data_IF_994438846504
#
_entry.id   IF_994438846504
#
_cell.length_a   1.000
_cell.length_b   1.000
_cell.length_c   1.000
_cell.angle_alpha   90.00
_cell.angle_beta   90.00
_cell.angle_gamma   90.00
#
_symmetry.space_group_name_H-M   'P 1'
#
loop_
_entity.id
_entity.type
_entity.pdbx_description
1 polymer ?
#
# COMPACT_ATOMS: atom_id res chain seq x y z
N UNK A 1 8.70 -16.17 -1.16
CA UNK A 1 7.86 -16.03 -1.52
C UNK A 1 7.08 -14.12 -1.69
N UNK A 2 6.95 -13.26 -2.45
CA UNK A 2 6.52 -12.11 -2.45
C UNK A 2 4.72 -11.67 -2.95
N UNK A 3 4.31 -10.80 -2.48
CA UNK A 3 3.06 -10.20 -3.08
C UNK A 3 3.22 -9.31 -3.98
N UNK A 4 3.04 -9.05 -5.00
CA UNK A 4 2.88 -7.46 -5.86
C UNK A 4 0.94 -7.59 -6.01
N UNK A 5 1.04 -5.80 -5.84
CA UNK A 5 -0.26 -4.86 -5.90
C UNK A 5 0.11 -3.72 -6.76
N UNK A 6 -1.03 -4.45 -7.55
CA UNK A 6 -0.67 -3.44 -8.59
C UNK A 6 -2.83 -2.96 -8.92
N UNK A 7 -2.82 -1.14 -8.68
CA UNK A 7 -4.28 -0.99 -8.09
C UNK A 7 -4.11 0.03 -9.56
N UNK A 8 -5.35 -0.37 -10.03
CA UNK A 8 -5.70 0.85 -11.46
C UNK A 8 -7.10 1.53 -11.42
N UNK A 9 -7.03 2.53 -10.21
CA UNK A 9 -8.59 3.03 -9.76
C UNK A 9 -8.57 3.92 -10.23
N UNK A 10 -10.37 4.30 -10.50
CA UNK A 10 -10.71 5.05 -10.97
C UNK A 10 -11.70 6.35 -9.94
N UNK A 11 -11.33 7.32 -10.34
CA UNK A 11 -12.23 8.04 -9.60
C UNK A 11 -12.65 9.71 -9.70
N UNK A 12 -13.28 10.53 -9.63
CA UNK A 12 -14.12 11.48 -9.67
C UNK A 12 -13.05 12.79 -9.29
N UNK A 13 -12.67 12.51 -8.35
CA UNK A 13 -12.03 13.70 -7.27
C UNK A 13 -10.47 13.52 -7.32
N UNK A 14 -10.13 14.56 -6.73
CA UNK A 14 -8.45 14.48 -6.69
C UNK A 14 -7.75 13.99 -5.20
N UNK A 15 -8.38 13.24 -4.54
CA UNK A 15 -8.35 13.29 -2.79
C UNK A 15 -7.44 12.22 -2.93
N UNK A 16 -6.31 11.74 -2.36
CA UNK A 16 -5.48 11.14 -2.40
C UNK A 16 -5.82 9.66 -1.90
N UNK A 17 -5.53 8.28 -1.98
CA UNK A 17 -6.33 6.77 -1.68
C UNK A 17 -4.71 6.27 -1.07
N UNK A 18 -4.89 5.28 0.37
CA UNK A 18 -4.04 4.79 0.84
C UNK A 18 -4.11 3.25 0.77
N UNK A 19 -3.55 2.81 1.03
CA UNK A 19 -3.26 0.94 1.15
C UNK A 19 -2.90 0.64 2.44
N UNK A 20 -3.74 -0.04 3.21
CA UNK A 20 -3.55 -1.04 3.98
C UNK A 20 -3.79 -2.44 4.20
N UNK A 21 -2.67 -3.39 5.10
CA UNK A 21 -3.01 -5.05 5.34
C UNK A 21 -3.40 -4.94 6.46
N UNK A 22 -4.83 -5.86 6.24
CA UNK A 22 -5.10 -6.38 8.08
C UNK A 22 -6.74 -5.52 7.69
N UNK A 23 -7.63 -6.10 8.84
CA UNK A 23 -8.91 -5.78 8.81
C UNK A 23 -8.82 -4.58 9.53
N UNK A 24 -8.14 -3.49 9.86
CA UNK A 24 -8.15 -2.56 11.19
C UNK A 24 -7.51 -1.33 10.88
N UNK A 25 -7.42 -0.56 12.34
CA UNK A 25 -7.21 0.58 12.31
C UNK A 25 -5.84 0.46 13.70
N UNK A 26 -4.99 -0.98 13.74
CA UNK A 26 -4.54 -1.03 14.79
C UNK A 26 -3.29 -1.20 14.32
N UNK A 27 -2.86 -1.78 13.00
CA UNK A 27 -1.73 -1.97 12.64
C UNK A 27 -0.38 -1.23 12.47
N UNK A 28 0.78 -1.09 12.61
CA UNK A 28 1.75 0.00 12.27
C UNK A 28 2.57 -0.01 11.06
N UNK A 29 2.74 0.70 10.45
CA UNK A 29 3.36 0.06 9.29
C UNK A 29 4.89 1.56 9.86
N UNK A 30 5.64 1.34 9.54
CA UNK A 30 6.63 1.97 10.05
C UNK A 30 7.49 2.76 8.69
N UNK A 31 7.39 3.90 8.54
CA UNK A 31 8.25 4.71 7.05
C UNK A 31 9.41 5.08 7.99
N UNK A 32 10.34 4.67 6.44
CA UNK A 32 11.37 5.72 6.20
C UNK A 32 11.32 6.64 5.96
N UNK A 33 11.47 8.11 5.78
CA UNK A 33 10.87 9.17 5.41
C UNK A 33 12.00 10.58 5.70
N UNK A 34 12.97 10.56 4.89
CA UNK A 34 14.05 12.21 5.25
C UNK A 34 15.59 11.51 6.25
N UNK A 35 15.36 10.23 5.97
CA UNK A 35 16.17 9.77 7.21
C UNK A 35 15.96 9.41 8.47
N UNK A 36 14.70 9.35 8.97
CA UNK A 36 13.80 9.30 10.14
C UNK A 36 12.90 8.35 9.46
N UNK A 37 12.06 7.65 10.74
CA UNK A 37 11.45 6.93 11.17
C UNK A 37 10.17 7.66 11.58
N UNK A 38 8.99 6.71 10.91
CA UNK A 38 7.80 7.54 11.34
C UNK A 38 6.28 6.79 11.41
N UNK A 39 5.44 6.46 11.94
CA UNK A 39 4.91 5.20 12.14
C UNK A 39 3.59 6.13 11.52
N UNK A 40 2.69 4.87 10.67
CA UNK A 40 1.59 4.91 9.70
C UNK A 40 0.65 3.84 9.97
N UNK A 41 -0.39 4.29 10.11
CA UNK A 41 -1.52 3.32 9.84
C UNK A 41 -1.91 2.58 8.50
N UNK A 42 -1.35 3.12 7.49
CA UNK A 42 -1.13 2.68 6.16
C UNK A 42 0.37 2.06 5.36
N UNK A 43 -0.01 1.30 4.45
CA UNK A 43 1.25 0.55 4.37
C UNK A 43 1.95 1.69 3.23
N UNK A 44 0.89 2.18 2.05
CA UNK A 44 1.16 3.16 1.21
C UNK A 44 0.08 4.12 0.90
N UNK A 45 0.81 5.21 0.70
CA UNK A 45 0.19 6.44 0.55
C UNK A 45 0.20 6.57 -1.19
N UNK A 46 -0.51 6.15 -2.40
CA UNK A 46 -0.51 5.90 -3.16
C UNK A 46 -0.92 7.51 -4.05
N UNK A 47 -1.42 8.64 -4.13
CA UNK A 47 -1.89 9.23 -4.61
C UNK A 47 -3.27 9.64 -5.43
N UNK A 48 -3.51 10.32 -5.76
CA UNK A 48 -4.69 10.53 -6.52
C UNK A 48 -5.30 9.30 -7.48
N UNK A 49 -5.99 8.94 -7.13
CA UNK A 49 -6.11 7.43 -8.55
C UNK A 49 -6.52 8.50 -9.92
N UNK A 50 -6.38 7.50 -10.21
CA UNK A 50 -6.42 7.63 -12.35
C UNK A 50 -5.25 8.42 -13.19
N UNK A 51 -4.25 9.06 -12.12
CA UNK A 51 -3.33 9.91 -12.48
C UNK A 51 -1.68 8.97 -12.35
N UNK A 52 -1.85 8.22 -11.90
CA UNK A 52 -0.18 7.61 -11.36
C UNK A 52 -0.26 5.61 -11.35
N UNK A 53 0.90 5.61 -12.02
CA UNK A 53 1.05 4.11 -12.18
C UNK A 53 1.75 3.72 -10.77
N UNK A 54 1.43 2.76 -10.01
CA UNK A 54 1.69 2.15 -8.46
C UNK A 54 1.86 0.72 -8.13
N UNK A 55 2.85 0.56 -7.97
CA UNK A 55 3.14 -0.56 -7.97
C UNK A 55 3.52 -0.98 -5.99
N UNK A 56 2.84 -2.12 -5.35
CA UNK A 56 3.38 -1.92 -4.14
C UNK A 56 3.72 -4.31 -4.34
N UNK A 57 5.33 -3.58 -3.14
CA UNK A 57 5.82 -5.29 -3.00
C UNK A 57 5.93 -5.52 -1.38
N UNK A 58 4.65 -6.68 -1.18
CA UNK A 58 5.43 -7.23 0.22
C UNK A 58 6.34 -8.29 0.48
N UNK A 59 6.73 -8.52 0.85
CA UNK A 59 7.89 -9.46 1.17
C UNK A 59 8.32 -10.09 2.46
N UNK A 60 8.11 -10.83 2.60
CA UNK A 60 8.47 -11.55 4.04
C UNK A 60 9.93 -11.22 4.34
N UNK A 61 10.20 -10.74 5.89
CA UNK A 61 11.67 -10.61 6.44
C UNK A 61 11.79 -11.59 7.56
N UNK A 62 12.75 -11.19 8.88
CA UNK A 62 13.27 -11.95 9.68
C UNK A 62 11.71 -11.46 10.90
N UNK A 63 10.98 -11.82 10.86
CA UNK A 63 10.26 -11.03 12.59
C UNK A 63 9.16 -9.98 11.54
N UNK A 64 9.20 -9.57 10.25
CA UNK A 64 8.01 -8.54 9.93
C UNK A 64 8.40 -8.81 8.40
N UNK A 65 6.83 -8.13 7.57
CA UNK A 65 7.20 -7.54 6.37
C UNK A 65 8.22 -6.41 5.34
N UNK A 66 8.74 -6.47 5.18
CA UNK A 66 9.08 -4.87 4.04
C UNK A 66 8.27 -5.12 2.67
N UNK A 67 7.52 -3.73 2.83
CA UNK A 67 6.66 -2.88 1.90
C UNK A 67 7.41 -2.01 1.11
N UNK A 68 7.37 -2.09 -0.83
CA UNK A 68 8.15 -1.02 -1.12
C UNK A 68 7.01 -0.97 -1.99
N UNK A 69 6.63 0.48 -2.26
CA UNK A 69 5.97 0.97 -3.04
C UNK A 69 6.35 2.02 -4.22
N UNK A 70 6.34 1.91 -5.20
CA UNK A 70 7.13 2.60 -6.28
C UNK A 70 6.22 3.17 -7.04
N UNK A 71 6.03 4.68 -7.30
CA UNK A 71 5.03 5.33 -7.83
C UNK A 71 5.63 6.12 -9.24
N UNK A 72 4.99 5.94 -9.76
CA UNK A 72 5.57 6.83 -11.52
C UNK A 72 4.39 8.25 -11.81
N UNK A 73 5.01 9.57 -11.09
CA UNK A 73 4.41 10.18 -11.59
C UNK A 73 5.18 11.11 -13.13
N UNK A 74 4.28 12.60 -13.50
CA UNK A 74 4.67 13.14 -14.47
C UNK A 74 6.07 13.87 -13.81
N UNK A 75 6.57 14.04 -12.76
CA UNK A 75 7.90 14.32 -12.55
C UNK A 75 9.00 13.28 -12.16
N UNK A 76 8.76 12.08 -12.11
CA UNK A 76 9.91 11.03 -12.20
C UNK A 76 9.15 9.62 -11.34
N UNK A 77 9.96 8.58 -10.84
CA UNK A 77 9.74 7.53 -9.84
C UNK A 77 9.91 8.00 -8.47
N UNK A 78 9.12 7.90 -7.58
CA UNK A 78 8.90 7.86 -6.04
C UNK A 78 9.35 6.35 -5.92
N UNK A 79 9.86 5.64 -4.51
CA UNK A 79 10.00 5.26 -4.07
C UNK A 79 10.00 5.29 -2.34
N UNK A 80 9.20 4.19 -1.93
CA UNK A 80 8.77 4.56 -0.50
C UNK A 80 9.02 3.08 -0.15
N UNK A 81 9.76 3.29 1.61
CA UNK A 81 9.95 1.59 1.92
C UNK A 81 9.65 1.93 3.45
N UNK A 82 8.32 0.56 3.52
CA UNK A 82 8.04 0.48 5.45
C UNK A 82 8.03 -0.84 5.03
N UNK A 83 8.41 -1.07 7.15
CA UNK A 83 7.96 -2.41 7.52
C UNK A 83 6.88 -2.34 8.72
N UNK A 84 6.60 -3.84 8.74
CA UNK A 84 5.67 -3.95 9.77
C UNK A 84 5.85 -5.44 10.38
N UNK A 85 5.59 -5.40 11.61
CA UNK A 85 5.52 -6.49 12.32
C UNK A 85 4.96 -7.46 12.06
N UNK A 86 5.49 -9.09 12.16
CA UNK A 86 5.23 -10.08 11.26
C UNK A 86 3.54 -10.94 12.46
N UNK A 87 4.04 -10.53 13.57
CA UNK A 87 3.27 -10.66 14.35
C UNK A 87 1.56 -9.81 14.60
N UNK A 88 1.55 -8.93 13.88
CA UNK A 88 0.28 -8.40 13.17
C UNK A 88 -0.83 -9.16 12.90
N UNK A 89 -0.04 -9.82 11.76
CA UNK A 89 -0.52 -10.53 11.14
C UNK A 89 -0.97 -12.28 10.74
N UNK A 90 -0.44 -12.23 12.55
CA UNK A 90 -0.80 -14.25 12.41
C UNK A 90 0.12 -14.97 11.84
N UNK A 91 -0.05 -16.62 11.72
CA UNK A 91 0.69 -17.70 11.06
C UNK A 91 0.64 -17.18 9.77
N UNK A 92 -0.50 -17.24 8.72
CA UNK A 92 -0.80 -17.01 7.63
C UNK A 92 -0.37 -16.05 7.16
N UNK A 93 0.09 -14.84 7.56
CA UNK A 93 0.40 -13.72 7.32
C UNK A 93 -0.66 -12.77 6.61
N UNK A 94 -0.47 -11.55 6.38
CA UNK A 94 -1.96 -10.66 5.68
C UNK A 94 -2.65 -11.32 5.05
N UNK A 95 -4.11 -11.52 5.34
CA UNK A 95 -4.88 -12.16 4.43
C UNK A 95 -5.58 -10.80 4.12
N UNK A 96 -5.89 -9.37 3.91
CA UNK A 96 -7.17 -8.81 3.59
C UNK A 96 -5.97 -7.74 3.29
N UNK A 97 -6.81 -6.96 2.15
CA UNK A 97 -6.16 -5.74 1.97
C UNK A 97 -7.31 -4.64 1.44
N UNK A 98 -7.31 -3.34 2.34
CA UNK A 98 -7.96 -2.05 2.32
C UNK A 98 -7.47 -1.33 1.45
N UNK A 99 -8.04 -0.69 0.55
CA UNK A 99 -7.54 0.47 -0.28
C UNK A 99 -8.86 1.41 0.24
N UNK A 100 -8.53 2.77 0.63
CA UNK A 100 -9.42 3.68 0.86
C UNK A 100 -9.00 5.53 0.95
N UNK A 101 -9.81 6.18 0.41
CA UNK A 101 -9.49 7.33 0.45
C UNK A 101 -9.19 8.52 1.83
N UNK A 102 -8.62 9.36 1.81
CA UNK A 102 -8.08 10.20 2.78
C UNK A 102 -10.06 11.05 3.01
N UNK A 103 -10.42 11.14 2.21
CA UNK A 103 -11.57 11.35 2.52
C UNK A 103 -12.74 10.82 3.07
N UNK A 104 -14.31 11.07 3.47
CA UNK A 104 -15.57 10.21 3.69
C UNK A 104 -16.01 10.15 2.28
N UNK A 105 -16.06 11.26 2.14
CA UNK A 105 -17.74 11.58 0.95
C UNK A 105 -17.18 10.79 -0.37
N UNK A 106 -16.14 10.20 -0.99
CA UNK A 106 -16.11 10.20 -2.19
C UNK A 106 -15.58 8.27 -2.17
N UNK A 107 -16.47 7.34 -3.45
CA UNK A 107 -15.73 6.43 -3.72
C UNK A 107 -15.56 6.01 -5.06
N UNK A 108 -14.43 5.33 -5.26
CA UNK A 108 -13.76 4.52 -6.34
C UNK A 108 -15.00 4.32 -7.53
N UNK A 109 -14.61 5.03 -9.16
CA UNK A 109 -15.88 4.67 -10.07
C UNK A 109 -15.62 3.12 -10.46
N UNK A 110 -16.85 2.99 -11.53
CA UNK A 110 -16.79 1.74 -12.14
C UNK A 110 -15.35 2.19 -13.29
N UNK A 111 -14.84 0.88 -13.35
CA UNK A 111 -13.47 0.45 -14.22
C UNK A 111 -12.69 0.43 -13.44
N UNK A 112 -12.48 0.87 -11.64
CA UNK A 112 -11.12 0.20 -11.00
C UNK A 112 -11.02 -1.18 -10.78
N UNK A 113 -9.76 -1.33 -10.69
CA UNK A 113 -9.15 -2.95 -10.60
C UNK A 113 -8.06 -2.80 -9.35
N UNK A 114 -7.87 -4.28 -9.25
CA UNK A 114 -6.67 -4.21 -8.45
C UNK A 114 -6.32 -5.91 -8.57
N UNK A 115 -4.88 -5.80 -8.94
CA UNK A 115 -4.50 -7.39 -9.73
C UNK A 115 -3.34 -7.36 -8.54
N UNK A 116 -3.39 -8.65 -8.11
CA UNK A 116 -2.58 -9.43 -7.21
C UNK A 116 -1.85 -10.56 -7.82
N UNK A 117 0.07 -10.51 -7.88
CA UNK A 117 0.64 -11.03 -8.15
C UNK A 117 1.29 -11.88 -7.37
N UNK A 118 1.27 -13.14 -6.55
CA UNK A 118 1.93 -13.96 -6.31
C UNK A 118 3.21 -14.75 -6.44
N UNK A 119 4.71 -14.23 -5.42
CA UNK A 119 5.49 -14.83 -6.27
C UNK A 119 6.12 -15.89 -5.69
N UNK A 120 6.63 -17.23 -5.82
CA UNK A 120 7.44 -18.07 -4.88
C UNK A 120 8.61 -17.83 -5.34
N UNK A 121 9.14 -18.47 -4.53
CA UNK A 121 10.78 -18.67 -4.61
C UNK A 121 10.58 -20.17 -4.77
#
# INVERSE_FOLDING_TARGET
SKLIIRPALACTDNVDYRLRFGSGEGTIFRHYVNREFANYDYAAGLGPAGREYAKVELCPGDGCYYITTRKLTSTGETVTVCTTNASNFGETGPNSLSLYKTSSAQYFTAGSSVTLYGVKK
#
